data_IF_374250632480
#
_entry.id   IF_374250632480
#
_cell.length_a   1.000
_cell.length_b   1.000
_cell.length_c   1.000
_cell.angle_alpha   90.00
_cell.angle_beta   90.00
_cell.angle_gamma   90.00
#
_symmetry.space_group_name_H-M   'P 1'
#
loop_
_entity.id
_entity.type
_entity.pdbx_description
1 polymer ?
#
# COMPACT_ATOMS: atom_id res chain seq x y z
N UNK A 1 -3.23 -5.28 37.53
CA UNK A 1 -4.23 -5.75 36.43
C UNK A 1 -3.69 -4.36 35.21
N UNK A 2 -2.56 -4.34 34.95
CA UNK A 2 -1.47 -3.62 34.29
C UNK A 2 -1.16 -3.84 32.83
N UNK A 3 -0.84 -5.10 32.83
CA UNK A 3 0.22 -5.70 31.82
C UNK A 3 -0.63 -5.78 30.56
N UNK A 4 -1.74 -5.77 30.36
CA UNK A 4 -2.21 -5.75 28.88
C UNK A 4 -2.33 -4.43 27.70
N UNK A 5 -2.40 -3.10 28.61
CA UNK A 5 -2.10 -2.08 28.31
C UNK A 5 -0.84 -1.47 27.80
N UNK A 6 -0.16 -1.70 28.27
CA UNK A 6 1.63 -1.35 28.08
C UNK A 6 2.05 -1.83 27.14
N UNK A 7 1.68 -2.31 26.04
CA UNK A 7 2.26 -3.42 24.53
C UNK A 7 1.30 -3.22 23.97
N UNK A 8 -0.55 -3.25 23.93
CA UNK A 8 -0.76 -3.29 22.39
C UNK A 8 -1.22 -1.51 22.01
N UNK A 9 -0.44 -0.81 23.17
CA UNK A 9 -0.47 0.72 22.82
C UNK A 9 0.79 1.40 22.33
N UNK A 10 1.86 0.42 22.87
CA UNK A 10 3.50 0.63 22.14
C UNK A 10 3.30 0.08 20.64
N UNK A 11 2.46 -1.10 20.39
CA UNK A 11 2.80 -2.12 18.66
C UNK A 11 1.78 -0.71 17.76
N UNK A 12 0.77 -0.60 18.44
CA UNK A 12 -0.22 0.35 17.76
C UNK A 12 0.64 1.61 16.94
N UNK A 13 1.57 2.62 18.22
CA UNK A 13 2.30 3.89 17.50
C UNK A 13 3.45 3.62 16.54
N UNK A 14 3.47 2.64 16.71
CA UNK A 14 5.00 2.04 15.91
C UNK A 14 4.90 1.45 14.72
N UNK A 15 3.31 1.07 14.95
CA UNK A 15 2.66 0.57 13.34
C UNK A 15 2.30 2.18 12.46
N UNK A 16 1.43 2.81 12.88
CA UNK A 16 1.28 4.16 12.51
C UNK A 16 2.34 5.17 12.24
N UNK A 17 3.88 4.74 12.93
CA UNK A 17 4.38 5.84 13.02
C UNK A 17 5.37 5.43 11.43
N UNK A 18 5.90 4.22 11.34
CA UNK A 18 6.07 3.25 10.09
C UNK A 18 5.11 3.39 8.27
N UNK A 19 3.81 4.21 9.11
CA UNK A 19 3.08 4.19 7.91
C UNK A 19 2.90 5.39 7.69
N UNK A 20 3.25 6.25 8.66
CA UNK A 20 3.43 7.96 8.76
C UNK A 20 4.16 7.98 7.27
N UNK A 21 5.64 7.82 8.58
CA UNK A 21 6.78 7.45 7.35
C UNK A 21 6.82 7.25 5.98
N UNK A 22 6.34 6.34 5.96
CA UNK A 22 6.28 5.60 4.33
C UNK A 22 5.60 6.36 3.57
N UNK A 23 4.33 6.92 3.82
CA UNK A 23 3.42 8.02 2.82
C UNK A 23 4.00 9.16 2.80
N UNK A 24 4.59 9.48 3.75
CA UNK A 24 5.61 10.60 3.28
C UNK A 24 6.69 10.66 2.31
N UNK A 25 7.61 9.43 2.31
CA UNK A 25 8.68 9.03 1.34
C UNK A 25 8.19 9.21 -0.06
N UNK A 26 6.75 8.31 0.09
CA UNK A 26 5.88 7.89 -1.61
C UNK A 26 5.42 8.49 -1.89
N UNK A 27 4.82 9.51 -1.05
CA UNK A 27 3.46 10.11 -1.75
C UNK A 27 3.52 11.95 -1.54
N UNK A 28 4.04 12.04 -0.28
CA UNK A 28 3.85 13.86 -0.05
C UNK A 28 5.24 14.80 -0.04
N UNK A 29 6.29 13.44 -0.05
CA UNK A 29 7.43 14.90 -0.48
C UNK A 29 7.71 14.42 -1.81
N UNK A 30 7.15 13.97 -2.81
CA UNK A 30 7.22 14.04 -3.71
C UNK A 30 5.80 14.52 -5.21
N UNK A 31 4.55 15.39 -4.13
CA UNK A 31 3.43 15.75 -4.58
C UNK A 31 2.97 16.61 -3.83
N UNK A 32 3.04 18.03 -5.18
CA UNK A 32 2.19 18.98 -4.31
C UNK A 32 0.70 19.27 -4.27
N UNK A 33 0.63 18.74 -3.19
CA UNK A 33 -0.89 19.34 -2.82
C UNK A 33 -1.42 20.43 -2.82
N UNK A 34 -2.58 20.72 -3.67
CA UNK A 34 -2.93 21.98 -4.06
C UNK A 34 -4.31 22.64 -3.17
N UNK A 35 -5.01 21.71 -2.33
CA UNK A 35 -6.12 21.56 -1.48
C UNK A 35 -6.40 20.44 -0.95
N UNK A 36 -7.35 20.74 0.36
CA UNK A 36 -8.17 19.72 0.83
C UNK A 36 -8.68 18.53 -0.08
N UNK A 37 -9.61 18.71 -0.85
CA UNK A 37 -10.15 17.89 -1.63
C UNK A 37 -8.87 17.14 -2.61
N UNK A 38 -7.86 17.81 -3.07
CA UNK A 38 -6.63 17.12 -3.71
C UNK A 38 -6.00 16.28 -2.64
N UNK A 39 -5.84 16.54 -1.66
CA UNK A 39 -5.53 15.54 -0.65
C UNK A 39 -6.16 14.32 -0.27
N UNK A 40 -7.46 14.93 -0.25
CA UNK A 40 -8.15 13.48 0.43
C UNK A 40 -7.84 13.19 -1.08
N UNK A 41 -8.80 12.82 -2.41
CA UNK A 41 -8.40 12.11 -3.87
C UNK A 41 -6.74 11.53 -3.45
N UNK A 42 -5.69 12.14 -3.10
CA UNK A 42 -4.58 11.55 -3.46
C UNK A 42 -4.20 10.46 -2.24
N UNK A 43 -4.71 10.52 -1.18
CA UNK A 43 -4.80 9.82 0.17
C UNK A 43 -5.59 8.51 -0.02
N UNK A 44 -6.66 8.88 -1.10
CA UNK A 44 -7.35 7.75 -0.87
C UNK A 44 -6.81 7.15 -2.10
N UNK A 45 -6.43 7.36 -3.27
CA UNK A 45 -5.52 6.66 -4.03
C UNK A 45 -4.37 5.45 -3.82
N UNK A 46 -4.05 6.72 -2.84
CA UNK A 46 -2.39 6.01 -2.26
C UNK A 46 -2.75 5.00 -1.18
N UNK A 47 -4.08 4.81 -0.52
CA UNK A 47 -4.81 3.59 0.36
C UNK A 47 -5.26 2.66 -0.44
N UNK A 48 -5.65 2.69 -1.79
CA UNK A 48 -6.27 1.62 -2.21
C UNK A 48 -4.70 1.09 -3.07
N UNK A 49 -3.71 1.41 -3.50
CA UNK A 49 -2.92 1.16 -3.81
C UNK A 49 -1.81 0.35 -2.78
N UNK A 50 -1.70 0.89 -1.46
CA UNK A 50 -1.17 0.27 -0.73
C UNK A 50 -1.73 -0.91 0.04
N UNK A 51 -3.01 -1.11 -0.24
CA UNK A 51 -3.63 -2.12 0.51
C UNK A 51 -3.67 -3.37 -0.80
N UNK A 52 -3.71 -2.93 -1.88
CA UNK A 52 -4.04 -3.83 -2.94
C UNK A 52 -3.26 -3.85 -3.85
N UNK A 53 -2.19 -3.30 -4.04
CA UNK A 53 -0.98 -3.80 -5.17
C UNK A 53 0.25 -3.70 -4.55
N UNK A 54 0.62 -2.97 -3.43
CA UNK A 54 1.89 -2.65 -2.89
C UNK A 54 2.63 -3.96 -2.12
N UNK A 55 3.30 -4.42 -2.54
CA UNK A 55 4.29 -5.73 -2.29
C UNK A 55 4.51 -5.20 -0.66
N UNK A 56 4.23 -6.12 0.40
CA UNK A 56 5.00 -6.00 2.08
C UNK A 56 6.07 -6.86 2.43
N UNK A 57 6.86 -6.57 2.70
CA UNK A 57 8.30 -7.77 3.18
C UNK A 57 7.63 -8.02 4.22
N UNK A 58 7.04 -7.55 5.20
CA UNK A 58 6.57 -8.14 6.39
C UNK A 58 5.37 -9.71 5.95
N UNK A 59 4.56 -9.42 4.70
CA UNK A 59 3.83 -10.39 4.44
C UNK A 59 4.19 -11.21 3.42
N UNK A 60 5.09 -11.23 3.17
CA UNK A 60 6.02 -12.15 2.08
C UNK A 60 6.09 -11.84 0.65
N UNK A 61 5.83 -10.39 0.50
CA UNK A 61 5.83 -10.07 -0.32
C UNK A 61 3.97 -9.54 -1.41
N UNK A 62 3.32 -10.29 -0.48
CA UNK A 62 1.68 -9.64 -0.02
C UNK A 62 1.34 -8.61 -0.37
N UNK A 63 0.32 -8.31 -0.62
CA UNK A 63 -0.25 -6.78 -0.54
C UNK A 63 -1.68 -7.42 0.51
N UNK A 64 -1.41 -6.61 1.86
CA UNK A 64 -2.44 -6.84 2.79
C UNK A 64 -3.81 -7.47 2.47
N UNK A 65 -4.46 -7.41 1.02
CA UNK A 65 -5.82 -7.29 0.55
C UNK A 65 -5.40 -9.19 0.32
N UNK A 66 -4.46 -9.65 -0.83
CA UNK A 66 -3.78 -10.39 -0.80
C UNK A 66 -4.08 -11.66 0.74
N UNK A 67 -3.37 -10.75 1.80
CA UNK A 67 -2.45 -11.77 2.66
C UNK A 67 -4.18 -12.22 3.34
N UNK A 68 -4.64 -11.28 3.43
CA UNK A 68 -6.24 -11.58 3.76
C UNK A 68 -7.21 -12.75 3.01
N UNK A 69 -7.16 -12.18 1.45
CA UNK A 69 -7.34 -13.61 0.77
C UNK A 69 -6.79 -14.43 0.67
N UNK A 70 -5.62 -14.83 0.51
CA UNK A 70 -5.23 -15.94 0.23
C UNK A 70 -3.97 -15.58 -1.31
N UNK A 71 -2.67 -15.91 -1.35
CA UNK A 71 -1.47 -15.63 -2.26
C UNK A 71 -2.44 -16.07 -3.31
N UNK A 72 -1.81 -15.54 -4.60
CA UNK A 72 -2.31 -15.83 -5.66
C UNK A 72 -1.73 -17.05 -6.02
N UNK A 73 -2.28 -17.78 -7.08
CA UNK A 73 -1.89 -18.88 -7.68
C UNK A 73 -0.25 -18.25 -8.55
N UNK A 74 0.62 -19.15 -8.54
CA UNK A 74 1.83 -18.76 -9.24
C UNK A 74 1.63 -19.06 -10.76
N UNK A 75 1.95 -18.11 -11.69
CA UNK A 75 1.74 -18.07 -13.12
C UNK A 75 2.40 -17.78 -13.76
N UNK A 76 3.09 -18.35 -15.45
CA UNK A 76 4.12 -18.20 -16.13
C UNK A 76 3.88 -17.18 -16.64
N UNK A 77 4.63 -16.05 -16.12
CA UNK A 77 4.62 -15.01 -17.29
C UNK A 77 5.05 -14.61 -18.21
N UNK A 78 5.62 -15.85 -19.46
CA UNK A 78 5.43 -16.53 -20.57
C UNK A 78 4.11 -16.09 -21.23
N UNK A 79 3.50 -17.05 -20.89
CA UNK A 79 2.33 -17.27 -21.11
C UNK A 79 1.19 -16.13 -21.12
N UNK A 80 1.15 -14.93 -20.35
CA UNK A 80 0.31 -13.36 -19.74
C UNK A 80 1.05 -12.74 -20.38
N UNK A 81 -0.11 -11.64 -20.61
CA UNK A 81 0.52 -10.23 -21.20
C UNK A 81 0.08 -9.37 -19.77
N UNK A 82 0.92 -8.77 -19.03
CA UNK A 82 1.09 -7.67 -18.23
C UNK A 82 0.18 -6.38 -18.77
N UNK A 83 -0.31 -5.90 -17.98
CA UNK A 83 -0.39 -4.63 -18.25
C UNK A 83 0.07 -3.53 -17.31
N UNK A 84 0.94 -2.54 -17.36
CA UNK A 84 0.57 -1.30 -16.18
C UNK A 84 -0.20 -0.40 -16.26
N UNK A 85 -0.58 0.08 -15.33
CA UNK A 85 -1.23 1.06 -15.09
C UNK A 85 -0.77 2.09 -13.91
N UNK A 86 -0.86 3.31 -14.70
CA UNK A 86 0.04 4.51 -13.61
C UNK A 86 -0.96 5.22 -12.69
N UNK A 87 -0.41 5.32 -11.88
CA UNK A 87 -1.40 5.98 -10.55
C UNK A 87 -1.33 6.97 -9.82
N UNK A 88 -1.74 7.97 -9.13
CA UNK A 88 -1.37 9.14 -8.60
C UNK A 88 -0.10 10.05 -9.97
N UNK A 89 -0.82 10.07 -10.83
CA UNK A 89 -0.51 10.46 -12.06
C UNK A 89 1.27 10.31 -12.39
N UNK A 90 1.40 9.09 -12.09
CA UNK A 90 2.25 8.13 -12.70
C UNK A 90 3.34 8.01 -11.95
N UNK A 91 3.26 8.28 -10.38
CA UNK A 91 3.94 8.56 -9.27
C UNK A 91 4.53 7.31 -8.91
N UNK A 92 3.13 6.07 -8.75
CA UNK A 92 3.36 4.91 -8.93
C UNK A 92 2.56 4.15 -10.08
N UNK A 93 2.88 2.51 -10.15
CA UNK A 93 2.61 1.77 -11.15
C UNK A 93 2.05 0.66 -10.34
N UNK A 94 1.10 -0.02 -11.14
CA UNK A 94 0.22 -0.89 -10.70
C UNK A 94 0.78 -2.03 -11.91
N UNK A 95 0.73 -3.62 -11.56
CA UNK A 95 0.77 -4.40 -12.42
C UNK A 95 -0.01 -5.62 -12.18
N UNK A 96 -0.96 -5.82 -13.99
CA UNK A 96 -2.04 -6.88 -13.76
C UNK A 96 -1.84 -7.72 -15.07
N UNK A 97 -2.23 -8.84 -14.86
CA UNK A 97 -2.01 -9.57 -15.78
C UNK A 97 -3.47 -9.33 -16.30
N UNK A 98 -3.28 -9.20 -17.95
CA UNK A 98 -4.57 -9.15 -18.97
C UNK A 98 -5.29 -10.40 -18.78
N UNK A 99 -6.58 -9.93 -18.77
CA UNK A 99 -7.90 -10.87 -18.82
C UNK A 99 -7.93 -11.55 -20.24
#
# INVERSE_FOLDING_TARGET
>A
MDEIFGTHTRKRTHTAERFIGTLRRELLDRTLILNERHLRRTLTSYLEHYNGHRPHRALSQLCPSQAEAGPPRPINLAQHRVHRTAVLGGLLNEYQIAS
#
